data_IF_859663432507
#
_entry.id   IF_859663432507
#
_cell.length_a   1.000
_cell.length_b   1.000
_cell.length_c   1.000
_cell.angle_alpha   90.00
_cell.angle_beta   90.00
_cell.angle_gamma   90.00
#
_symmetry.space_group_name_H-M   'P 1'
#
loop_
_entity.id
_entity.type
_entity.pdbx_description
1 polymer ?
#
# COMPACT_ATOMS: atom_id res chain seq x y z
N UNK A 1 -28.88 -42.91 -20.41
CA UNK A 1 -27.92 -42.44 -21.26
C UNK A 1 -26.79 -41.83 -20.99
N UNK A 2 -25.68 -42.44 -21.33
CA UNK A 2 -24.47 -42.11 -20.82
C UNK A 2 -24.06 -41.11 -22.23
N UNK A 3 -23.69 -40.22 -22.19
CA UNK A 3 -23.02 -38.96 -23.43
C UNK A 3 -21.45 -39.80 -22.84
N UNK A 4 -21.04 -40.42 -23.82
CA UNK A 4 -19.47 -40.41 -24.08
C UNK A 4 -18.66 -39.40 -24.40
N UNK A 5 -18.14 -39.00 -23.45
CA UNK A 5 -16.99 -37.88 -23.85
C UNK A 5 -15.67 -38.50 -24.47
N UNK A 6 -15.66 -38.62 -25.78
CA UNK A 6 -14.60 -39.13 -27.06
C UNK A 6 -14.32 -37.92 -27.54
N UNK A 7 -13.74 -37.25 -27.08
CA UNK A 7 -13.25 -35.52 -28.46
C UNK A 7 -11.60 -36.86 -29.25
N UNK A 8 -12.32 -37.46 -29.93
CA UNK A 8 -11.25 -37.85 -31.18
C UNK A 8 -10.21 -37.16 -31.49
N UNK A 9 -9.13 -36.79 -31.99
CA UNK A 9 -8.31 -35.46 -32.40
C UNK A 9 -8.91 -34.95 -33.58
N UNK A 10 -10.11 -34.08 -33.76
CA UNK A 10 -9.99 -34.14 -35.28
C UNK A 10 -9.50 -32.15 -35.01
N UNK A 11 -9.38 -32.06 -36.27
CA UNK A 11 -8.91 -30.44 -36.99
C UNK A 11 -9.59 -29.47 -35.69
N UNK A 12 -11.13 -29.22 -35.77
CA UNK A 12 -11.58 -28.51 -35.00
C UNK A 12 -11.50 -28.27 -33.46
N UNK A 13 -11.68 -29.67 -32.84
CA UNK A 13 -11.18 -29.80 -31.53
C UNK A 13 -9.74 -29.19 -30.91
N UNK A 14 -8.85 -29.35 -32.19
CA UNK A 14 -7.30 -28.98 -31.92
C UNK A 14 -7.56 -27.41 -31.54
N UNK A 15 -8.15 -26.89 -32.93
CA UNK A 15 -8.09 -25.46 -33.24
C UNK A 15 -8.70 -24.81 -32.10
N UNK A 16 -10.02 -24.97 -31.57
CA UNK A 16 -10.68 -24.98 -30.34
C UNK A 16 -9.55 -24.79 -28.63
N UNK A 17 -9.39 -26.02 -28.74
CA UNK A 17 -7.89 -26.26 -27.51
C UNK A 17 -6.59 -25.05 -28.23
N UNK A 18 -6.61 -25.04 -29.09
CA UNK A 18 -5.14 -24.14 -29.45
C UNK A 18 -5.55 -22.72 -28.79
N UNK A 19 -7.09 -22.26 -29.76
CA UNK A 19 -7.63 -20.62 -29.40
C UNK A 19 -7.90 -20.70 -27.78
N UNK A 20 -8.24 -21.55 -26.88
CA UNK A 20 -8.35 -21.25 -25.43
C UNK A 20 -6.57 -21.61 -24.88
N UNK A 21 -6.30 -22.21 -25.53
CA UNK A 21 -4.46 -22.16 -25.17
C UNK A 21 -3.90 -20.66 -25.18
N UNK A 22 -3.99 -20.31 -26.49
CA UNK A 22 -3.24 -18.63 -26.46
C UNK A 22 -4.34 -17.63 -25.79
N UNK A 23 -5.53 -17.90 -25.53
CA UNK A 23 -6.45 -16.94 -24.68
C UNK A 23 -5.89 -17.16 -23.31
N UNK A 24 -5.96 -18.14 -22.96
CA UNK A 24 -5.65 -18.67 -21.19
C UNK A 24 -3.76 -17.85 -21.11
N UNK A 25 -2.96 -17.75 -22.22
CA UNK A 25 -1.88 -17.78 -22.30
C UNK A 25 -1.66 -15.69 -22.35
N UNK A 26 -2.67 -15.66 -23.01
CA UNK A 26 -2.89 -13.85 -23.46
C UNK A 26 -3.29 -13.20 -22.01
N UNK A 27 -4.50 -14.24 -21.56
CA UNK A 27 -5.02 -13.58 -19.82
C UNK A 27 -3.80 -14.13 -18.88
N UNK A 28 -3.08 -14.46 -18.95
CA UNK A 28 -1.85 -14.74 -17.93
C UNK A 28 -0.55 -13.94 -18.37
N UNK A 29 -1.14 -12.80 -19.00
CA UNK A 29 0.04 -11.52 -18.96
C UNK A 29 -0.40 -10.52 -18.32
N UNK A 30 -1.85 -10.30 -18.16
CA UNK A 30 -2.37 -9.51 -17.10
C UNK A 30 -2.56 -9.81 -16.28
N UNK A 31 -1.46 -9.59 -15.38
CA UNK A 31 -1.00 -9.49 -14.04
C UNK A 31 -2.44 -8.61 -13.28
N UNK A 32 -2.91 -9.18 -12.19
CA UNK A 32 -4.29 -8.59 -11.31
C UNK A 32 -3.67 -7.22 -11.04
N UNK A 33 -2.56 -7.21 -10.82
CA UNK A 33 -1.31 -5.85 -10.32
C UNK A 33 -1.80 -5.06 -11.60
N UNK A 34 -1.48 -5.19 -12.50
CA UNK A 34 -1.60 -4.34 -14.10
C UNK A 34 -3.32 -3.73 -14.12
N UNK A 35 -4.37 -4.63 -13.87
CA UNK A 35 -5.56 -4.47 -13.71
C UNK A 35 -5.75 -3.85 -13.09
N UNK A 36 -5.58 -4.06 -11.71
CA UNK A 36 -6.07 -2.69 -10.53
C UNK A 36 -5.35 -1.68 -10.56
N UNK A 37 -4.21 -1.87 -11.01
CA UNK A 37 -2.84 -0.11 -11.19
C UNK A 37 -4.09 0.62 -12.39
N UNK A 38 -4.04 -0.04 -13.63
CA UNK A 38 -4.88 0.69 -14.23
C UNK A 38 -5.81 1.48 -14.11
N UNK A 39 -6.71 0.97 -13.15
CA UNK A 39 -7.64 1.34 -12.36
C UNK A 39 -7.89 2.17 -11.34
N UNK A 40 -6.44 2.62 -10.55
CA UNK A 40 -6.30 3.15 -9.82
C UNK A 40 -7.09 4.08 -9.37
N UNK A 41 -6.99 5.52 -10.71
CA UNK A 41 -7.71 7.22 -10.34
C UNK A 41 -9.46 6.52 -9.85
N UNK A 42 -10.09 5.66 -10.57
CA UNK A 42 -11.32 5.07 -10.46
C UNK A 42 -11.78 4.69 -9.19
N UNK A 43 -11.02 3.78 -8.27
CA UNK A 43 -11.07 2.67 -7.02
C UNK A 43 -10.79 4.12 -6.24
N UNK A 44 -9.77 4.94 -6.18
CA UNK A 44 -9.65 5.80 -5.27
C UNK A 44 -10.38 7.04 -5.14
N UNK A 45 -11.16 7.48 -6.88
CA UNK A 45 -12.64 8.32 -6.24
C UNK A 45 -13.42 7.50 -5.39
N UNK A 46 -13.69 6.18 -5.88
CA UNK A 46 -14.95 5.55 -4.89
C UNK A 46 -14.41 5.20 -3.58
N UNK A 47 -13.08 5.11 -2.97
CA UNK A 47 -12.56 5.21 -2.15
C UNK A 47 -12.93 6.91 -1.34
N UNK A 48 -12.79 7.88 -1.67
CA UNK A 48 -12.82 9.29 -1.46
C UNK A 48 -14.07 9.58 -1.67
N UNK A 49 -14.88 9.34 -2.28
CA UNK A 49 -16.49 9.43 -2.48
C UNK A 49 -17.35 8.70 -1.12
N UNK A 50 -17.01 7.41 -0.83
CA UNK A 50 -17.51 7.14 0.01
C UNK A 50 -17.31 7.88 1.73
N UNK A 51 -16.32 8.73 1.64
CA UNK A 51 -15.77 9.49 2.83
C UNK A 51 -17.00 10.80 3.05
N UNK A 52 -16.62 11.71 1.40
CA UNK A 52 -16.91 12.91 1.10
C UNK A 52 -18.45 13.15 0.70
N UNK A 53 -19.19 12.22 0.06
CA UNK A 53 -20.33 11.96 -0.43
C UNK A 53 -20.27 13.08 -1.54
N UNK A 54 -19.42 13.06 -2.69
CA UNK A 54 -19.19 14.24 -3.50
C UNK A 54 -20.58 14.30 -4.38
N UNK A 55 -20.53 15.45 -4.89
CA UNK A 55 -21.91 16.29 -5.93
C UNK A 55 -21.34 16.14 -7.14
N UNK A 56 -21.49 16.12 -8.35
CA UNK A 56 -21.21 15.71 -9.88
C UNK A 56 -19.85 16.73 -9.77
N UNK A 57 -20.08 18.17 -9.04
CA UNK A 57 -19.09 18.79 -9.97
C UNK A 57 -17.60 18.80 -8.97
N UNK A 58 -18.13 18.12 -7.81
CA UNK A 58 -16.64 17.53 -7.41
C UNK A 58 -15.76 16.63 -7.67
N UNK A 59 -17.08 15.63 -8.11
CA UNK A 59 -16.80 14.00 -8.56
C UNK A 59 -15.54 14.02 -10.20
N UNK A 60 -16.29 15.07 -10.86
CA UNK A 60 -15.43 15.52 -12.27
C UNK A 60 -14.11 15.85 -11.98
N UNK A 61 -13.96 17.12 -11.13
CA UNK A 61 -12.80 17.38 -10.58
C UNK A 61 -12.09 16.38 -10.00
N UNK A 62 -11.97 15.85 -9.30
CA UNK A 62 -11.44 14.87 -8.00
C UNK A 62 -10.91 13.89 -9.38
N UNK A 63 -11.68 13.20 -10.62
CA UNK A 63 -11.06 12.10 -11.75
C UNK A 63 -10.66 12.64 -12.06
N UNK A 64 -10.57 13.96 -13.07
CA UNK A 64 -9.51 14.61 -13.82
C UNK A 64 -7.79 14.82 -12.95
N UNK A 65 -7.64 15.54 -11.84
CA UNK A 65 -6.57 15.29 -10.71
C UNK A 65 -6.16 14.04 -10.72
N UNK A 66 -6.97 12.99 -9.94
CA UNK A 66 -6.34 11.89 -9.91
C UNK A 66 -5.90 11.14 -11.18
N UNK A 67 -6.50 10.92 -12.70
CA UNK A 67 -5.76 10.94 -13.66
C UNK A 67 -4.29 11.49 -14.01
N UNK A 68 -4.49 13.06 -13.48
CA UNK A 68 -3.03 13.64 -13.22
C UNK A 68 -2.07 12.86 -13.17
N UNK A 69 -2.47 12.62 -11.47
CA UNK A 69 -1.75 11.82 -10.60
C UNK A 69 -0.94 10.77 -11.15
N UNK A 70 -1.87 9.90 -11.35
CA UNK A 70 -1.83 8.98 -11.97
C UNK A 70 -0.52 8.40 -13.01
N UNK A 71 -0.97 9.33 -14.31
CA UNK A 71 0.04 9.64 -15.12
C UNK A 71 1.29 9.89 -15.01
N UNK A 72 1.48 10.77 -14.06
CA UNK A 72 3.27 11.53 -13.49
C UNK A 72 3.64 10.24 -12.23
N UNK A 73 3.23 9.45 -12.05
CA UNK A 73 3.48 8.12 -10.99
C UNK A 73 3.69 7.88 -11.74
N UNK A 74 3.03 7.26 -12.76
CA UNK A 74 3.64 6.20 -14.38
C UNK A 74 5.06 6.31 -14.64
N UNK A 75 5.11 8.15 -15.26
CA UNK A 75 6.07 8.84 -15.54
C UNK A 75 7.39 8.68 -14.86
N UNK A 76 7.14 8.99 -13.63
CA UNK A 76 8.33 9.32 -12.86
C UNK A 76 8.56 8.03 -11.51
N UNK A 77 7.48 7.78 -10.81
CA UNK A 77 7.86 6.77 -9.81
C UNK A 77 7.79 5.06 -10.21
N UNK A 78 6.86 4.73 -11.32
CA UNK A 78 7.49 3.52 -11.83
C UNK A 78 8.81 3.07 -12.35
N UNK A 79 8.96 3.60 -13.06
CA UNK A 79 10.29 3.49 -13.59
C UNK A 79 11.56 3.50 -12.25
N UNK A 80 11.55 4.07 -10.96
CA UNK A 80 12.34 4.27 -9.90
C UNK A 80 12.05 3.34 -8.91
N UNK A 81 10.74 2.12 -9.22
CA UNK A 81 10.43 1.42 -8.38
C UNK A 81 10.90 0.16 -9.07
N UNK A 82 10.81 0.18 -10.70
CA UNK A 82 11.51 -1.02 -11.12
C UNK A 82 13.24 -1.09 -10.86
N UNK A 83 13.86 -0.03 -10.89
CA UNK A 83 15.44 -0.04 -10.98
C UNK A 83 15.46 -0.64 -9.45
N UNK A 84 14.72 -0.21 -8.15
CA UNK A 84 15.14 -0.65 -6.77
C UNK A 84 14.55 -2.02 -6.71
N UNK A 85 13.86 -2.67 -7.61
CA UNK A 85 13.15 -4.00 -7.34
C UNK A 85 14.41 -4.64 -8.21
N UNK A 86 14.85 -4.25 -9.36
CA UNK A 86 15.83 -4.81 -9.87
C UNK A 86 17.32 -4.95 -9.16
N UNK A 87 17.76 -3.99 -8.06
CA UNK A 87 18.90 -3.97 -7.07
C UNK A 87 18.30 -4.88 -6.32
N UNK A 88 17.46 -4.80 -5.38
CA UNK A 88 17.28 -5.76 -4.86
C UNK A 88 17.11 -7.22 -4.90
N UNK A 89 16.68 -7.55 -6.30
CA UNK A 89 16.84 -8.73 -6.55
C UNK A 89 18.35 -9.17 -6.68
N UNK A 90 19.33 -8.22 -6.98
CA UNK A 90 21.11 -8.52 -6.92
C UNK A 90 21.47 -8.94 -5.24
N UNK A 91 20.55 -7.98 -4.58
CA UNK A 91 21.19 -8.45 -3.34
C UNK A 91 20.16 -9.21 -2.42
N UNK A 92 19.19 -10.39 -3.02
CA UNK A 92 18.39 -10.77 -1.98
C UNK A 92 19.37 -12.07 -2.28
N UNK A 93 19.93 -12.31 -3.05
CA UNK A 93 20.97 -13.78 -3.22
C UNK A 93 22.03 -14.00 -1.36
N UNK A 94 22.72 -13.33 -1.26
CA UNK A 94 23.26 -12.67 -0.04
C UNK A 94 22.85 -12.14 1.43
N UNK A 95 23.74 -12.54 2.26
CA UNK A 95 23.21 -11.78 3.30
C UNK A 95 22.67 -10.40 3.47
N UNK A 96 21.96 -9.87 3.97
CA UNK A 96 21.77 -8.34 4.37
C UNK A 96 21.86 -8.53 6.22
N UNK A 97 21.86 -7.11 6.36
CA UNK A 97 22.40 -6.65 7.32
C UNK A 97 21.81 -5.65 7.88
N UNK A 98 20.72 -5.23 8.87
CA UNK A 98 19.45 -4.74 9.54
C UNK A 98 19.40 -3.41 8.91
N UNK A 99 21.01 -2.03 8.86
CA UNK A 99 21.31 -1.08 8.27
C UNK A 99 21.09 -1.06 6.71
N UNK A 100 21.22 -1.92 6.01
CA UNK A 100 20.93 -1.95 4.79
C UNK A 100 19.08 -1.88 4.62
N UNK A 101 18.19 -3.10 5.07
CA UNK A 101 16.98 -2.73 4.80
C UNK A 101 16.47 -1.50 5.56
N UNK A 102 17.05 -1.30 6.58
CA UNK A 102 16.08 0.26 7.14
C UNK A 102 17.04 1.27 6.13
N UNK A 103 17.93 1.21 5.42
CA UNK A 103 18.09 2.12 4.57
C UNK A 103 17.15 2.21 3.35
N UNK A 104 16.54 1.31 2.89
CA UNK A 104 15.56 0.82 1.87
C UNK A 104 14.53 2.14 2.47
N UNK A 105 13.84 1.62 3.52
CA UNK A 105 12.87 2.11 3.93
C UNK A 105 12.79 3.26 4.29
N UNK A 106 14.06 4.22 4.86
CA UNK A 106 14.37 5.28 4.21
C UNK A 106 14.46 6.18 2.70
N UNK A 107 14.87 5.43 1.49
CA UNK A 107 15.25 5.55 0.45
C UNK A 107 13.56 5.36 -0.24
N UNK A 108 12.45 4.86 0.44
CA UNK A 108 11.11 5.03 -0.12
C UNK A 108 10.53 6.34 0.50
N UNK A 109 10.68 7.21 1.76
CA UNK A 109 10.15 7.96 2.04
C UNK A 109 10.11 9.51 0.87
N UNK A 110 11.08 9.42 0.66
CA UNK A 110 10.66 10.93 -0.72
C UNK A 110 9.54 10.73 -1.50
N UNK A 111 9.60 9.31 -2.01
CA UNK A 111 8.57 8.73 -3.07
C UNK A 111 7.18 8.95 -2.54
N UNK A 112 7.01 8.90 -1.31
CA UNK A 112 5.89 9.17 -0.70
C UNK A 112 5.27 10.54 -0.90
N UNK A 113 6.69 11.15 -0.51
CA UNK A 113 6.13 12.84 0.00
C UNK A 113 5.93 13.26 -1.64
N UNK A 114 6.57 13.11 -2.58
CA UNK A 114 6.63 13.71 -4.02
C UNK A 114 4.99 12.90 -4.52
N UNK A 115 4.42 12.17 -4.46
CA UNK A 115 2.75 11.88 -4.99
C UNK A 115 2.07 12.60 -3.61
N UNK A 116 2.21 13.16 -2.47
CA UNK A 116 1.84 13.89 -1.50
C UNK A 116 1.53 15.49 -2.42
N UNK A 117 2.70 15.60 -2.60
CA UNK A 117 3.36 17.12 -2.93
C UNK A 117 3.05 17.38 -4.96
N UNK A 118 1.92 16.49 -5.37
CA UNK A 118 1.81 15.75 -6.86
C UNK A 118 0.22 16.35 -6.15
N UNK A 119 -0.43 15.72 -5.49
CA UNK A 119 -1.91 15.95 -4.62
C UNK A 119 -2.46 16.99 -4.34
N UNK A 120 -1.61 17.44 -3.67
CA UNK A 120 -1.70 18.68 -3.05
C UNK A 120 -2.83 20.19 -3.59
N UNK A 121 -2.45 20.04 -5.06
CA UNK A 121 -3.12 21.11 -5.47
C UNK A 121 -4.77 20.70 -5.62
N UNK A 122 -4.94 19.52 -5.78
CA UNK A 122 -6.22 19.33 -6.12
C UNK A 122 -6.85 19.16 -4.82
N UNK A 123 -6.00 18.80 -3.58
CA UNK A 123 -7.19 18.34 -2.35
C UNK A 123 -7.50 19.90 -1.94
N UNK A 124 -6.32 20.76 -2.52
CA UNK A 124 -6.60 22.17 -1.74
C UNK A 124 -7.79 22.68 -2.53
N UNK A 125 -8.04 22.15 -3.96
CA UNK A 125 -9.15 22.28 -4.44
C UNK A 125 -10.36 21.88 -4.02
N UNK A 126 -10.73 21.04 -3.79
CA UNK A 126 -11.59 20.02 -3.79
C UNK A 126 -11.93 20.21 -2.47
N UNK A 127 -11.17 20.21 -1.08
CA UNK A 127 -11.21 20.99 0.30
C UNK A 127 -12.35 22.10 0.50
N UNK A 128 -11.67 23.14 -0.31
CA UNK A 128 -12.13 24.58 -0.14
C UNK A 128 -13.72 24.47 -1.11
N UNK A 129 -14.27 23.53 -1.54
CA UNK A 129 -15.70 23.14 -1.62
C UNK A 129 -16.83 22.13 -1.26
N UNK A 130 -15.95 21.96 -0.07
CA UNK A 130 -17.06 20.69 0.75
C UNK A 130 -18.12 22.12 1.25
N UNK A 131 -19.10 20.97 1.73
CA UNK A 131 -19.91 21.33 1.71
C UNK A 131 -19.85 21.23 3.77
N UNK A 132 -20.91 21.49 4.69
CA UNK A 132 -20.97 21.25 6.15
C UNK A 132 -21.55 20.31 6.38
N UNK A 133 -22.20 19.37 5.45
CA UNK A 133 -23.17 18.04 4.94
C UNK A 133 -21.94 17.05 4.84
N UNK A 134 -21.45 17.63 4.14
CA UNK A 134 -19.89 16.49 3.82
C UNK A 134 -18.95 16.28 4.79
N UNK A 135 -18.84 17.14 5.55
CA UNK A 135 -18.15 17.39 7.00
C UNK A 135 -18.78 16.15 7.51
N UNK A 136 -20.08 16.47 8.31
CA UNK A 136 -20.72 15.81 8.58
C UNK A 136 -21.12 14.25 8.31
N UNK A 137 -20.97 13.98 7.30
CA UNK A 137 -20.34 12.87 7.00
C UNK A 137 -19.30 11.93 6.62
N UNK A 138 -18.34 12.82 6.27
CA UNK A 138 -16.81 12.51 6.45
C UNK A 138 -16.33 12.55 8.28
N UNK A 139 -17.20 12.81 9.28
CA UNK A 139 -17.08 12.76 10.69
C UNK A 139 -17.50 11.44 10.89
N UNK A 140 -18.50 10.72 10.57
CA UNK A 140 -19.41 9.83 10.38
C UNK A 140 -18.74 8.09 10.08
N UNK A 141 -18.21 8.49 8.98
CA UNK A 141 -17.27 7.19 8.18
C UNK A 141 -15.91 7.51 9.25
N UNK A 142 -15.61 8.13 9.51
CA UNK A 142 -14.14 8.18 11.05
C UNK A 142 -14.61 7.38 11.83
N UNK A 143 -15.50 7.74 12.50
CA UNK A 143 -15.71 6.97 13.96
C UNK A 143 -16.28 6.10 13.50
N UNK A 144 -16.98 5.57 12.53
CA UNK A 144 -17.43 4.01 12.12
C UNK A 144 -15.88 3.33 11.46
N UNK A 145 -14.87 3.99 10.78
CA UNK A 145 -13.28 3.62 10.90
C UNK A 145 -12.60 3.34 11.89
N UNK A 146 -12.80 3.74 13.04
CA UNK A 146 -12.48 3.86 14.22
C UNK A 146 -13.00 2.72 14.91
N UNK A 147 -14.19 2.19 15.04
CA UNK A 147 -14.99 1.09 15.56
C UNK A 147 -14.35 -0.25 14.83
N UNK A 148 -14.42 -0.14 13.48
CA UNK A 148 -13.69 -1.22 13.17
C UNK A 148 -12.25 -1.80 13.26
N UNK A 149 -11.84 -0.19 13.78
CA UNK A 149 -9.98 -0.49 13.95
C UNK A 149 -10.18 -1.48 15.16
N UNK A 150 -11.35 -0.50 16.66
CA UNK A 150 -10.90 -1.11 17.80
C UNK A 150 -11.46 -2.72 17.29
N UNK A 151 -11.85 -3.24 16.88
CA UNK A 151 -12.52 -4.78 16.90
C UNK A 151 -10.98 -5.35 15.97
N UNK A 152 -10.64 -4.88 14.50
CA UNK A 152 -9.72 -5.64 14.33
C UNK A 152 -8.50 -5.84 15.21
N UNK A 153 -8.07 -4.72 16.15
CA UNK A 153 -6.61 -4.39 16.79
C UNK A 153 -6.69 -4.54 18.09
N UNK A 154 -7.71 -4.06 19.10
CA UNK A 154 -7.93 -4.61 20.51
C UNK A 154 -8.93 -6.41 20.93
N UNK A 155 -9.50 -6.43 19.82
CA UNK A 155 -9.96 -7.74 20.15
C UNK A 155 -9.83 -8.91 21.09
N UNK A 156 -9.54 -9.50 21.99
CA UNK A 156 -8.65 -10.62 22.62
C UNK A 156 -8.11 -10.22 23.65
N UNK A 157 -7.54 -10.94 24.01
CA UNK A 157 -6.37 -10.87 25.23
C UNK A 157 -4.87 -10.71 24.43
N UNK A 158 -4.13 -10.61 25.15
CA UNK A 158 -2.31 -10.01 25.11
C UNK A 158 -2.13 -11.24 24.14
N UNK A 159 -2.59 -12.56 24.38
CA UNK A 159 -1.61 -13.48 23.94
C UNK A 159 -2.44 -13.59 22.50
N UNK A 160 -3.77 -13.70 22.32
CA UNK A 160 -4.57 -13.94 21.15
C UNK A 160 -4.01 -12.54 20.35
N UNK A 161 -4.00 -11.59 20.60
CA UNK A 161 -3.46 -10.11 19.61
C UNK A 161 -2.10 -10.36 19.09
N UNK A 162 -1.27 -10.75 19.89
CA UNK A 162 0.22 -11.55 19.66
C UNK A 162 0.60 -12.52 18.29
N UNK A 163 -0.24 -13.64 19.04
CA UNK A 163 -0.58 -14.70 17.68
C UNK A 163 -1.10 -14.20 16.49
N UNK A 164 -2.23 -13.05 16.70
CA UNK A 164 -2.99 -12.82 15.50
C UNK A 164 -1.62 -11.95 14.12
N UNK A 165 -0.52 -11.42 15.24
CA UNK A 165 0.08 -10.13 14.60
C UNK A 165 1.33 -11.48 13.78
N UNK A 166 1.89 -12.57 14.73
CA UNK A 166 2.81 -13.36 14.50
C UNK A 166 2.11 -14.27 13.00
N UNK A 167 0.75 -14.70 13.29
CA UNK A 167 -0.06 -15.07 12.18
C UNK A 167 0.57 -14.13 10.55
N UNK A 168 -0.05 -13.38 10.38
CA UNK A 168 -0.34 -11.93 9.77
C UNK A 168 1.16 -11.91 8.86
N UNK A 169 2.35 -12.12 10.02
CA UNK A 169 3.63 -11.46 9.57
C UNK A 169 4.34 -13.02 9.10
N UNK A 170 4.16 -14.03 9.12
CA UNK A 170 4.09 -15.47 9.02
C UNK A 170 3.54 -15.42 6.97
N UNK A 171 2.26 -15.31 7.15
CA UNK A 171 1.48 -15.04 5.62
C UNK A 171 2.47 -14.46 4.73
N UNK A 172 2.75 -13.15 5.31
CA UNK A 172 3.46 -11.75 4.27
C UNK A 172 4.68 -12.80 3.96
N UNK A 173 5.16 -13.18 4.95
CA UNK A 173 6.93 -13.52 4.24
C UNK A 173 6.57 -14.91 3.53
N UNK A 174 5.58 -16.12 3.60
CA UNK A 174 5.37 -17.11 2.91
C UNK A 174 4.91 -16.38 1.33
N UNK A 175 4.29 -15.36 1.34
CA UNK A 175 4.11 -14.22 0.07
C UNK A 175 5.55 -14.55 -0.88
N UNK A 176 6.61 -14.51 -0.13
CA UNK A 176 7.92 -13.89 -0.59
C UNK A 176 8.81 -14.97 -0.92
N UNK A 177 9.31 -15.75 0.46
CA UNK A 177 9.84 -17.05 0.52
C UNK A 177 9.63 -18.03 0.16
N UNK A 178 7.93 -18.05 0.00
CA UNK A 178 7.26 -19.42 0.33
C UNK A 178 7.36 -20.34 1.78
N UNK A 179 7.01 -21.73 2.41
CA UNK A 179 6.64 -22.33 3.08
C UNK A 179 8.00 -21.86 4.04
N UNK A 180 7.94 -21.67 5.48
CA UNK A 180 8.93 -20.86 6.43
C UNK A 180 9.04 -22.48 7.36
N UNK A 181 10.30 -22.82 7.90
CA UNK A 181 10.86 -23.62 8.35
C UNK A 181 10.30 -23.49 10.28
N UNK A 182 10.29 -24.60 10.98
CA UNK A 182 9.99 -24.19 12.68
C UNK A 182 10.60 -23.17 12.92
N UNK A 183 12.28 -22.94 12.50
CA UNK A 183 13.31 -22.24 13.34
C UNK A 183 12.88 -20.60 12.83
N UNK A 184 12.67 -20.78 11.19
CA UNK A 184 12.09 -19.31 10.92
C UNK A 184 11.15 -18.86 11.66
N UNK A 185 10.00 -19.75 11.82
CA UNK A 185 8.42 -18.91 12.55
C UNK A 185 8.99 -18.74 13.90
N UNK A 186 10.12 -19.49 14.27
CA UNK A 186 10.72 -19.11 15.71
C UNK A 186 11.25 -18.16 16.17
N UNK A 187 11.94 -17.15 14.86
CA UNK A 187 12.59 -16.12 15.04
C UNK A 187 11.51 -15.20 15.12
N UNK A 188 10.55 -15.45 13.56
CA UNK A 188 9.58 -14.25 13.57
C UNK A 188 8.94 -14.25 15.38
N UNK A 189 8.31 -15.42 15.71
CA UNK A 189 7.81 -15.44 17.08
C UNK A 189 8.28 -14.71 18.51
N UNK A 190 10.05 -14.52 18.29
CA UNK A 190 10.62 -13.82 19.05
C UNK A 190 10.59 -12.37 18.84
N UNK A 191 11.09 -12.64 17.65
CA UNK A 191 10.73 -10.68 16.53
C UNK A 191 9.29 -9.95 17.42
N UNK A 192 8.44 -10.36 16.79
CA UNK A 192 6.78 -10.26 17.69
C UNK A 192 6.83 -9.94 19.18
N UNK A 193 7.45 -11.07 20.17
CA UNK A 193 7.35 -10.67 21.26
C UNK A 193 8.40 -9.69 21.40
N UNK A 194 9.58 -9.31 21.17
CA UNK A 194 10.46 -8.21 21.79
C UNK A 194 10.36 -6.83 21.01
N UNK A 195 8.82 -7.22 19.74
CA UNK A 195 8.56 -5.99 19.32
C UNK A 195 8.05 -4.56 20.36
N UNK A 196 8.84 -3.11 19.84
CA UNK A 196 8.58 -2.14 21.14
C UNK A 196 6.82 -1.34 20.16
N UNK A 197 5.92 -2.71 19.41
CA UNK A 197 4.67 -2.05 19.22
C UNK A 197 3.85 -1.47 19.94
N UNK A 198 3.84 -0.36 19.89
CA UNK A 198 2.70 0.04 21.30
C UNK A 198 1.52 0.33 20.47
N UNK A 199 0.45 -0.28 21.06
CA UNK A 199 -0.51 -0.34 20.60
C UNK A 199 -1.83 0.65 21.12
N UNK A 200 -1.01 1.67 21.82
CA UNK A 200 -2.16 2.56 23.11
C UNK A 200 -1.65 3.87 22.14
N UNK A 201 -0.19 3.71 21.97
CA UNK A 201 0.28 4.67 21.02
C UNK A 201 -0.06 5.01 19.32
N UNK A 202 -0.35 3.79 18.73
CA UNK A 202 -0.65 3.46 17.77
C UNK A 202 -2.24 3.97 17.31
N UNK A 203 -3.15 3.62 18.39
CA UNK A 203 -4.50 4.41 18.59
C UNK A 203 -4.58 5.50 18.61
N UNK A 204 -3.72 6.35 19.49
CA UNK A 204 -3.70 8.03 20.16
C UNK A 204 -2.86 9.13 18.49
N UNK A 205 -2.40 8.16 17.97
CA UNK A 205 -2.03 8.68 17.13
C UNK A 205 -2.99 8.39 15.56
N UNK A 206 -3.82 7.41 15.48
CA UNK A 206 -4.68 7.17 14.92
C UNK A 206 -5.70 8.22 14.98
N UNK A 207 -6.37 8.36 16.31
CA UNK A 207 -6.83 9.21 16.69
C UNK A 207 -6.64 10.90 16.03
N UNK A 208 -5.78 11.18 16.44
CA UNK A 208 -5.19 12.36 16.36
C UNK A 208 -4.75 13.04 14.82
N UNK A 209 -4.91 11.72 13.73
CA UNK A 209 -5.01 11.86 12.62
C UNK A 209 -6.29 12.35 11.90
N UNK A 210 -7.30 11.67 12.30
CA UNK A 210 -8.68 11.93 12.33
C UNK A 210 -9.80 12.86 12.78
N UNK A 211 -8.77 13.64 13.70
CA UNK A 211 -8.96 15.04 14.28
C UNK A 211 -8.51 16.24 13.94
N UNK A 212 -6.87 15.78 13.24
CA UNK A 212 -6.03 16.82 12.31
C UNK A 212 -6.89 17.11 10.92
N UNK A 213 -7.21 15.75 10.01
CA UNK A 213 -7.95 15.31 8.82
C UNK A 213 -9.03 16.20 8.90
N UNK A 214 -10.21 16.58 9.81
CA UNK A 214 -11.60 17.17 9.85
C UNK A 214 -11.00 18.58 10.28
N UNK A 215 -9.99 18.82 10.97
CA UNK A 215 -9.97 20.16 11.55
C UNK A 215 -9.93 21.00 10.42
N UNK A 216 -8.76 20.45 9.66
CA UNK A 216 -8.00 21.08 8.12
C UNK A 216 -9.16 20.99 7.53
N UNK A 217 -10.04 20.11 7.12
CA UNK A 217 -10.89 20.30 6.33
C UNK A 217 -11.99 21.53 6.38
N UNK A 218 -12.49 21.61 7.84
CA UNK A 218 -13.26 22.23 8.05
C UNK A 218 -12.72 24.19 7.93
N UNK A 219 -11.85 24.24 8.17
CA UNK A 219 -10.89 25.60 8.49
C UNK A 219 -10.95 25.66 6.47
N UNK A 220 -10.79 25.11 5.81
CA UNK A 220 -10.81 25.29 4.51
C UNK A 220 -11.88 25.31 3.35
N UNK A 221 -13.09 24.12 4.14
CA UNK A 221 -14.50 24.34 3.44
C UNK A 221 -15.02 25.81 4.28
N UNK A 222 -14.69 26.18 5.34
CA UNK A 222 -14.97 28.06 5.65
C UNK A 222 -15.37 28.93 4.91
N UNK A 223 -14.47 29.10 4.10
CA UNK A 223 -13.94 30.18 2.34
C UNK A 223 -13.50 31.20 3.01
N UNK A 224 -12.74 30.94 4.08
CA UNK A 224 -12.13 32.36 4.50
C UNK A 224 -10.71 32.57 4.15
N UNK A 225 -10.48 31.39 3.81
CA UNK A 225 -8.67 31.18 2.71
C UNK A 225 -8.73 31.44 1.48
N UNK A 226 -7.45 32.30 1.12
CA UNK A 226 -7.16 32.64 -0.11
C UNK A 226 -7.03 31.67 -0.58
N UNK A 227 -6.31 31.31 -1.71
CA UNK A 227 -6.32 29.92 -2.62
C UNK A 227 -4.43 29.85 -1.86
N UNK A 228 -3.97 30.69 -2.32
CA UNK A 228 -2.54 30.48 -1.35
C UNK A 228 -2.22 30.01 -0.15
N UNK A 229 -3.39 30.21 0.66
CA UNK A 229 -3.83 30.38 2.20
C UNK A 229 -3.96 28.79 2.56
N UNK A 230 -5.23 28.23 1.85
CA UNK A 230 -5.77 27.20 1.27
C UNK A 230 -5.09 26.21 1.00
N UNK A 231 -3.98 26.00 -0.16
CA UNK A 231 -2.40 25.68 -0.28
C UNK A 231 -1.65 25.01 1.00
N UNK A 232 -1.40 26.09 1.44
CA UNK A 232 -0.55 26.05 2.04
C UNK A 232 -0.92 25.29 4.17
N UNK A 233 -2.04 25.07 4.44
CA UNK A 233 -3.02 24.50 4.82
C UNK A 233 -3.00 22.96 5.07
N UNK A 234 -2.79 22.56 3.48
CA UNK A 234 -2.89 21.39 3.02
C UNK A 234 -1.42 20.72 2.66
N UNK A 235 -0.46 21.79 2.41
CA UNK A 235 0.64 21.57 2.91
C UNK A 235 1.11 21.12 3.79
N UNK A 236 0.97 21.78 5.03
CA UNK A 236 0.71 21.53 6.37
C UNK A 236 0.75 20.50 6.91
N UNK A 237 -0.94 19.97 6.77
CA UNK A 237 -1.46 18.86 7.14
C UNK A 237 -0.60 17.87 6.34
N UNK A 238 -0.56 17.59 5.15
CA UNK A 238 0.61 16.53 4.69
C UNK A 238 2.28 15.95 5.13
N UNK A 239 2.19 17.57 5.90
CA UNK A 239 3.50 17.24 6.32
C UNK A 239 2.98 16.47 7.69
N UNK A 240 2.12 16.48 8.32
CA UNK A 240 1.51 16.16 9.82
C UNK A 240 1.15 14.68 9.64
N UNK A 241 0.74 14.60 8.50
CA UNK A 241 0.57 12.87 7.96
C UNK A 241 2.08 12.11 7.71
N UNK A 242 2.90 12.75 6.97
CA UNK A 242 4.36 12.24 6.30
C UNK A 242 5.22 12.51 8.48
N UNK A 243 5.44 12.62 8.67
CA UNK A 243 5.83 13.27 10.35
C UNK A 243 5.19 13.95 10.91
N UNK A 244 4.39 12.92 12.24
CA UNK A 244 3.72 12.98 13.43
C UNK A 244 4.46 13.78 14.37
N UNK A 245 3.52 15.03 14.77
CA UNK A 245 3.88 15.80 15.72
C UNK A 245 4.27 15.61 17.11
N UNK A 246 3.56 14.11 17.03
CA UNK A 246 3.93 13.94 18.35
C UNK A 246 4.98 13.31 18.77
N UNK A 247 6.46 13.14 20.10
CA UNK A 247 7.26 13.16 19.51
C UNK A 247 7.62 11.52 20.61
N UNK A 248 6.59 11.17 21.44
CA UNK A 248 6.65 9.77 21.51
C UNK A 248 6.55 8.98 20.19
N UNK A 249 5.05 8.84 19.44
CA UNK A 249 4.99 8.35 18.32
C UNK A 249 6.05 8.26 17.64
N UNK A 250 7.11 9.33 17.44
CA UNK A 250 8.27 9.31 15.99
C UNK A 250 9.41 8.29 16.98
N UNK A 251 9.36 8.44 18.16
CA UNK A 251 10.77 7.58 19.16
C UNK A 251 9.72 6.58 18.56
N UNK A 252 9.34 5.85 18.97
CA UNK A 252 8.12 4.47 19.22
C UNK A 252 8.53 4.16 17.81
N UNK A 253 8.07 4.53 16.59
CA UNK A 253 8.51 4.28 15.30
C UNK A 253 9.88 3.89 14.76
N UNK A 254 10.39 4.74 15.14
CA UNK A 254 11.72 4.76 14.67
C UNK A 254 12.04 3.41 15.46
N UNK A 255 12.06 3.29 16.95
CA UNK A 255 12.56 2.01 17.36
C UNK A 255 12.09 0.66 17.04
N UNK A 256 10.44 0.70 16.60
CA UNK A 256 9.59 -0.21 15.62
C UNK A 256 10.38 -0.63 14.17
N UNK A 257 10.61 0.61 13.52
CA UNK A 257 11.52 -0.01 12.13
C UNK A 257 13.02 -0.44 12.40
N UNK A 258 13.55 0.22 13.23
CA UNK A 258 14.85 -0.72 13.55
C UNK A 258 14.63 -2.14 13.99
N UNK A 259 13.43 -2.67 15.15
CA UNK A 259 13.34 -4.35 15.20
C UNK A 259 12.56 -5.01 14.36
N UNK A 260 11.91 -4.26 13.35
CA UNK A 260 11.73 -4.72 12.18
C UNK A 260 12.69 -5.11 11.17
N UNK A 261 13.44 -4.01 10.66
CA UNK A 261 14.81 -4.33 10.11
C UNK A 261 15.83 -5.55 10.92
N UNK A 262 16.01 -5.29 12.17
CA UNK A 262 16.61 -6.76 12.87
C UNK A 262 15.99 -7.95 12.78
N UNK A 263 14.48 -8.17 12.82
CA UNK A 263 13.61 -9.20 12.27
C UNK A 263 13.54 -9.52 10.87
N UNK A 264 13.69 -8.58 10.17
CA UNK A 264 13.75 -9.28 8.80
C UNK A 264 14.84 -9.33 8.08
N UNK A 265 15.94 -8.68 8.64
CA UNK A 265 17.91 -9.62 7.98
C UNK A 265 18.11 -10.50 8.88
N UNK A 266 17.42 -11.20 9.72
CA UNK A 266 17.79 -12.77 11.07
C UNK A 266 16.52 -13.25 10.25
N UNK A 267 15.23 -13.18 9.66
CA UNK A 267 15.04 -14.20 8.64
C UNK A 267 15.61 -14.38 7.18
N UNK A 268 15.76 -13.26 6.77
CA UNK A 268 16.45 -13.14 5.40
C UNK A 268 17.55 -14.24 5.90
N UNK A 269 18.33 -14.02 6.57
CA UNK A 269 19.72 -14.87 6.41
C UNK A 269 19.54 -16.17 6.97
N UNK A 270 18.45 -16.71 7.60
CA UNK A 270 18.30 -17.86 7.75
C UNK A 270 16.94 -18.63 6.70
N UNK A 271 16.98 -17.72 5.67
CA UNK A 271 16.53 -18.20 4.07
C UNK A 271 17.63 -19.38 3.17
N UNK A 272 16.87 -20.65 2.81
CA UNK A 272 17.40 -21.67 1.81
C UNK A 272 17.49 -20.86 0.84
N UNK A 273 18.60 -21.47 -0.01
CA UNK A 273 19.09 -21.17 -1.68
C UNK A 273 17.78 -20.98 -2.21
N UNK A 274 16.73 -22.17 -2.04
CA UNK A 274 15.42 -22.48 -2.86
C UNK A 274 14.72 -20.77 -2.32
N UNK A 275 14.43 -20.69 -0.95
CA UNK A 275 14.04 -19.26 -0.89
C UNK A 275 14.01 -18.26 -1.19
N UNK A 276 15.33 -17.86 -1.29
CA UNK A 276 16.23 -16.55 -1.97
C UNK A 276 15.89 -16.83 -3.48
N UNK A 277 15.92 -17.72 -4.09
CA UNK A 277 15.41 -17.76 -5.34
C UNK A 277 14.37 -17.40 -5.67
N UNK A 278 13.07 -18.18 -5.08
CA UNK A 278 11.70 -17.62 -4.95
C UNK A 278 11.73 -15.75 -4.82
N UNK A 279 12.23 -15.46 -3.51
CA UNK A 279 12.26 -14.32 -3.37
C UNK A 279 12.83 -12.96 -4.45
N UNK A 280 13.72 -13.46 -5.57
CA UNK A 280 14.45 -12.69 -6.14
C UNK A 280 12.90 -13.19 -7.45
N UNK A 281 12.49 -14.32 -7.76
CA UNK A 281 11.25 -14.69 -9.12
C UNK A 281 9.77 -13.38 -8.48
N UNK A 282 9.97 -13.25 -7.16
CA UNK A 282 8.95 -12.46 -6.66
C UNK A 282 9.06 -10.82 -6.95
N UNK A 283 10.22 -10.51 -6.87
CA UNK A 283 10.70 -9.12 -6.69
C UNK A 283 11.24 -8.79 -8.39
N UNK A 284 11.52 -9.96 -8.91
CA UNK A 284 11.13 -9.30 -11.13
C UNK A 284 9.96 -10.05 -11.12
N UNK A 285 9.10 -10.42 -10.41
CA UNK A 285 7.55 -9.97 -10.98
C UNK A 285 6.62 -8.59 -10.78
N UNK A 286 7.22 -8.12 -9.67
CA UNK A 286 6.59 -6.89 -9.71
C UNK A 286 7.72 -5.56 -10.27
N UNK A 287 9.28 -6.48 -10.83
CA UNK A 287 9.77 -4.79 -11.95
C UNK A 287 9.18 -5.14 -13.01
N UNK A 288 8.41 -6.48 -13.22
CA UNK A 288 8.14 -6.64 -14.78
C UNK A 288 6.97 -5.73 -14.97
N UNK A 289 6.11 -5.90 -13.62
CA UNK A 289 4.76 -5.49 -13.46
C UNK A 289 4.90 -3.74 -13.86
N UNK A 290 5.90 -3.06 -12.65
CA UNK A 290 6.37 -1.92 -12.67
C UNK A 290 7.15 -1.30 -14.11
N UNK A 291 7.40 -1.84 -14.61
CA UNK A 291 8.39 -1.74 -16.31
C UNK A 291 6.95 -1.83 -17.48
N UNK A 292 6.25 -2.63 -17.73
CA UNK A 292 4.85 -2.98 -17.94
C UNK A 292 3.70 -1.49 -17.96
N UNK A 293 4.00 -1.35 -16.79
CA UNK A 293 2.71 -0.19 -15.87
C UNK A 293 3.62 1.64 -16.51
N UNK A 294 5.30 1.86 -17.06
CA UNK A 294 5.63 3.02 -16.84
C UNK A 294 5.50 3.07 -18.37
N UNK A 295 5.15 4.42 -18.92
CA UNK A 295 5.06 4.61 -20.37
C UNK A 295 6.68 3.99 -20.97
N UNK A 296 6.04 3.91 -22.19
CA UNK A 296 7.22 3.67 -23.34
C UNK A 296 8.36 4.60 -23.41
N UNK A 297 9.62 4.41 -22.89
CA UNK A 297 10.15 5.40 -23.39
C UNK A 297 9.94 6.10 -24.50
N UNK A 298 10.45 7.76 -25.36
CA UNK A 298 10.05 7.71 -26.43
C UNK A 298 11.72 7.86 -26.84
#
# INVERSE_FOLDING_TARGET
MRTSLTCRLSLPCIIRALGLLTLTLVLASCSVVRLGYGQLPELIYWWVDGYLDLDDGQSSLLRQDLEKIHEWHRRQELPQLANTLATLQTQAVSDVTPAQLCGWVDALKPRIGAVLDQAEPGLATLATRLTPEQLAHLQHQLDKRQQQWRDEWLKGNDAERQARRLERLIDRAEDFYGPLSTEQQTLLRTGVANSPFDLALAQAEMLRRQQDVYQTLQTLASGRLSPAQARAEVHQWLTRVQTSPNPAYRTNMTRLTQANCDSFAALHNSASSNQRQRLVSRLKGFEDDARALAPASR
#
